data_IF_555740732691
#
_entry.id   IF_555740732691
#
_cell.length_a   1.000
_cell.length_b   1.000
_cell.length_c   1.000
_cell.angle_alpha   90.00
_cell.angle_beta   90.00
_cell.angle_gamma   90.00
#
_symmetry.space_group_name_H-M   'P 1'
#
loop_
_entity.id
_entity.type
_entity.pdbx_description
1 polymer ?
#
# COMPACT_ATOMS: atom_id res chain seq x y z
N UNK A 1 7.33 20.47 -17.49
CA UNK A 1 7.97 19.73 -16.38
C UNK A 1 7.47 18.31 -16.96
N UNK A 2 8.45 17.28 -17.70
CA UNK A 2 8.11 15.71 -18.06
C UNK A 2 7.83 15.16 -16.37
N UNK A 3 7.21 14.71 -16.72
CA UNK A 3 6.35 13.63 -15.66
C UNK A 3 7.66 12.80 -15.33
N UNK A 4 7.97 13.02 -14.00
CA UNK A 4 9.20 12.30 -13.61
C UNK A 4 8.67 10.19 -13.70
N UNK A 5 9.78 9.92 -14.87
CA UNK A 5 9.30 8.70 -14.95
C UNK A 5 9.42 7.85 -13.67
N UNK A 6 8.58 6.79 -13.54
CA UNK A 6 8.58 6.09 -12.20
C UNK A 6 9.67 4.95 -12.67
N UNK A 7 11.13 4.76 -11.76
CA UNK A 7 11.68 3.51 -11.48
C UNK A 7 11.40 2.08 -11.32
N UNK A 8 11.16 1.21 -12.37
CA UNK A 8 10.47 -0.42 -12.06
C UNK A 8 11.25 -0.94 -10.55
N UNK A 9 12.76 -0.38 -10.10
CA UNK A 9 14.09 -0.68 -9.45
C UNK A 9 13.62 0.42 -8.42
N UNK A 10 12.52 1.47 -8.46
CA UNK A 10 12.64 2.65 -7.06
C UNK A 10 11.92 1.75 -5.56
N UNK A 11 12.63 2.71 -5.20
CA UNK A 11 11.71 2.19 -3.40
C UNK A 11 10.77 3.87 -3.00
N UNK A 12 9.29 3.32 -2.97
CA UNK A 12 8.64 5.10 -2.99
C UNK A 12 7.27 4.05 -1.95
N UNK A 13 7.22 5.10 -1.20
CA UNK A 13 6.30 5.27 0.06
C UNK A 13 5.43 6.65 0.07
N UNK A 14 5.43 7.90 -1.00
CA UNK A 14 4.36 8.87 -1.30
C UNK A 14 3.46 7.92 -1.60
N UNK A 15 2.07 9.00 -1.40
CA UNK A 15 0.68 8.51 -1.86
C UNK A 15 0.88 8.40 -3.58
N UNK A 16 1.57 9.96 -4.06
CA UNK A 16 1.19 10.13 -5.88
C UNK A 16 2.19 9.04 -6.07
N UNK A 17 3.73 8.81 -5.59
CA UNK A 17 4.88 7.69 -6.45
C UNK A 17 4.33 6.43 -6.66
N UNK A 18 3.60 5.99 -5.19
CA UNK A 18 2.89 4.45 -4.96
C UNK A 18 1.72 4.57 -6.21
N UNK A 19 0.86 5.12 -6.12
CA UNK A 19 -0.18 5.18 -7.29
C UNK A 19 0.61 4.74 -8.41
N UNK A 20 1.26 6.08 -9.00
CA UNK A 20 1.83 6.44 -10.02
C UNK A 20 2.57 4.66 -10.23
N UNK A 21 3.23 4.27 -9.98
CA UNK A 21 3.83 2.51 -9.22
C UNK A 21 2.92 1.73 -10.06
N UNK A 22 1.93 1.99 -9.24
CA UNK A 22 0.88 0.86 -9.30
C UNK A 22 0.18 0.70 -10.50
N UNK A 23 -0.08 2.05 -10.83
CA UNK A 23 -0.61 2.12 -12.03
C UNK A 23 0.25 1.52 -13.21
N UNK A 24 1.45 2.05 -13.30
CA UNK A 24 2.47 1.55 -14.89
C UNK A 24 2.66 0.36 -14.74
N UNK A 25 3.06 -0.79 -12.98
CA UNK A 25 3.29 -1.85 -13.39
C UNK A 25 2.44 -3.36 -12.90
N UNK A 26 1.39 -2.70 -12.29
CA UNK A 26 0.21 -3.41 -11.50
C UNK A 26 0.24 -4.33 -10.05
N UNK A 27 1.59 -3.61 -9.85
CA UNK A 27 2.41 -4.69 -8.41
C UNK A 27 2.79 -3.80 -7.94
N UNK A 28 3.34 -3.67 -6.33
CA UNK A 28 3.87 -3.18 -5.15
C UNK A 28 5.36 -2.68 -5.90
N UNK A 29 5.88 -1.19 -5.61
CA UNK A 29 7.23 -0.98 -5.25
C UNK A 29 8.53 -2.40 -4.62
N UNK A 30 9.56 -2.78 -4.76
CA UNK A 30 10.40 -3.55 -4.32
C UNK A 30 9.99 -3.57 -2.42
N UNK A 31 10.22 -2.16 -2.09
CA UNK A 31 9.96 -1.78 -0.24
C UNK A 31 8.52 -2.30 0.18
N UNK A 32 7.84 -2.93 -0.06
CA UNK A 32 6.82 -3.41 0.29
C UNK A 32 6.60 -5.17 1.22
N UNK A 33 5.86 -5.15 1.88
CA UNK A 33 6.62 -7.17 2.32
C UNK A 33 5.01 -7.04 3.02
N UNK A 34 4.42 -8.12 2.92
CA UNK A 34 2.63 -8.75 3.19
C UNK A 34 3.16 -8.66 4.72
N UNK A 35 1.91 -8.93 5.72
CA UNK A 35 2.27 -8.79 7.18
C UNK A 35 2.75 -10.41 7.77
N UNK A 36 1.98 -11.53 6.36
CA UNK A 36 3.27 -12.10 6.80
C UNK A 36 4.88 -12.53 6.69
N UNK A 37 5.30 -12.38 5.02
CA UNK A 37 6.29 -11.78 5.11
C UNK A 37 7.49 -10.81 6.37
N UNK A 38 6.49 -9.76 6.72
CA UNK A 38 7.21 -9.44 8.03
C UNK A 38 6.63 -9.90 8.86
N UNK A 39 5.81 -10.67 9.55
CA UNK A 39 6.08 -11.67 10.86
C UNK A 39 7.23 -12.26 10.53
N UNK A 40 7.69 -13.02 9.77
CA UNK A 40 8.37 -14.44 9.27
C UNK A 40 10.15 -13.47 9.56
N UNK A 41 10.35 -12.86 9.43
CA UNK A 41 11.38 -11.26 9.99
C UNK A 41 11.25 -11.06 11.39
N UNK A 42 10.17 -11.27 12.22
CA UNK A 42 10.23 -10.89 13.44
C UNK A 42 9.28 -9.30 14.26
N UNK A 43 8.56 -9.43 12.97
CA UNK A 43 7.58 -7.56 13.15
C UNK A 43 6.78 -8.40 13.83
N UNK A 44 6.39 -7.87 15.00
CA UNK A 44 5.29 -7.07 16.06
C UNK A 44 4.74 -6.07 16.00
N UNK A 45 3.78 -6.06 15.60
CA UNK A 45 2.55 -4.73 15.42
C UNK A 45 2.41 -4.02 16.54
N UNK A 46 2.61 -4.66 17.74
CA UNK A 46 2.22 -4.13 19.27
C UNK A 46 3.46 -3.71 19.30
N UNK A 47 4.62 -3.75 18.87
CA UNK A 47 6.15 -3.18 19.36
C UNK A 47 6.29 -2.05 18.49
N UNK A 48 6.35 -2.07 17.45
CA UNK A 48 6.30 -0.70 16.34
C UNK A 48 7.48 -0.80 15.84
N UNK A 49 8.05 -2.57 15.62
CA UNK A 49 9.56 -3.20 15.34
C UNK A 49 9.93 -3.18 14.41
N UNK A 50 9.33 -2.60 12.79
CA UNK A 50 9.12 -3.46 11.63
C UNK A 50 11.00 -2.86 10.91
N UNK A 51 10.95 -1.58 11.12
CA UNK A 51 12.45 -0.92 10.68
C UNK A 51 13.70 -1.59 11.47
N UNK A 52 13.39 -2.18 12.14
CA UNK A 52 14.52 -3.10 13.32
C UNK A 52 14.91 -4.45 12.82
N UNK A 53 13.59 -4.85 11.99
CA UNK A 53 13.68 -6.72 11.29
C UNK A 53 13.94 -6.45 9.64
N UNK A 54 13.39 -5.12 9.09
CA UNK A 54 13.09 -4.98 7.91
C UNK A 54 13.12 -3.35 7.47
N UNK A 55 14.48 -3.01 7.61
CA UNK A 55 14.84 -1.65 7.52
C UNK A 55 14.43 -1.35 6.32
N UNK A 56 13.67 0.67 6.41
CA UNK A 56 13.13 1.01 4.90
C UNK A 56 11.93 0.11 4.38
N UNK A 57 11.10 -1.21 4.65
CA UNK A 57 10.22 -1.40 4.32
C UNK A 57 8.86 -0.92 4.98
N UNK A 58 7.87 -0.82 3.79
CA UNK A 58 6.18 -1.03 4.44
C UNK A 58 5.74 -1.98 4.02
N UNK A 59 4.27 -2.22 4.93
CA UNK A 59 3.46 -3.11 4.82
C UNK A 59 2.39 -2.83 3.75
N UNK A 60 2.30 -3.99 2.63
CA UNK A 60 1.46 -3.88 1.57
C UNK A 60 1.35 -5.35 1.04
N UNK A 61 0.56 -5.18 0.26
CA UNK A 61 0.03 -6.69 -0.69
C UNK A 61 -1.28 -7.72 -0.36
N UNK A 62 -1.38 -6.95 1.21
CA UNK A 62 -2.41 -8.19 1.20
C UNK A 62 -3.43 -7.55 1.13
N UNK A 63 -4.50 -8.85 1.05
CA UNK A 63 -5.96 -8.64 0.85
C UNK A 63 -7.10 -7.46 0.84
N UNK A 64 -7.27 -6.89 0.84
CA UNK A 64 -8.50 -5.58 1.63
C UNK A 64 -10.26 -6.54 1.25
N UNK A 65 -10.53 -6.33 2.04
CA UNK A 65 -11.96 -7.10 2.49
C UNK A 65 -13.23 -6.42 1.31
N UNK A 66 -13.15 -4.80 1.88
CA UNK A 66 -14.23 -3.60 1.32
C UNK A 66 -15.47 -4.61 2.03
N UNK A 67 -15.30 -4.72 3.47
CA UNK A 67 -16.19 -5.21 3.96
C UNK A 67 -17.62 -4.02 4.27
N UNK A 68 -17.26 -2.77 4.20
CA UNK A 68 -18.14 -1.34 4.20
C UNK A 68 -19.12 -1.48 3.04
N UNK A 69 -17.90 -1.68 1.99
CA UNK A 69 -18.89 -1.43 0.64
C UNK A 69 -18.48 0.15 0.35
N UNK A 70 -17.78 0.45 0.56
CA UNK A 70 -16.95 2.08 0.57
C UNK A 70 -16.08 1.82 -1.07
N UNK A 71 -15.75 1.01 -1.69
CA UNK A 71 -15.09 0.82 -2.93
C UNK A 71 -16.18 0.02 -3.80
N UNK A 72 -16.30 0.37 -5.27
CA UNK A 72 -17.02 -0.34 -6.15
C UNK A 72 -16.88 -0.96 -5.98
N UNK A 73 -17.94 -2.47 -6.07
CA UNK A 73 -17.70 -4.22 -6.77
C UNK A 73 -17.99 -4.59 -7.71
N UNK A 74 -17.46 -5.37 -8.37
CA UNK A 74 -17.42 -5.96 -9.65
C UNK A 74 -17.23 -7.57 -9.63
N UNK A 75 -17.68 -8.40 -10.89
CA UNK A 75 -17.62 -9.78 -10.61
C UNK A 75 -15.67 -10.11 -10.80
N UNK A 76 -15.39 -10.60 -9.89
CA UNK A 76 -13.56 -10.89 -9.95
C UNK A 76 -12.95 -9.70 -9.46
N UNK A 77 -13.24 -8.81 -8.90
CA UNK A 77 -12.64 -7.93 -8.82
C UNK A 77 -12.33 -7.78 -7.35
N UNK A 78 -10.72 -7.53 -7.21
CA UNK A 78 -10.03 -8.20 -5.88
C UNK A 78 -9.40 -6.60 -5.58
N UNK A 79 -9.70 -6.49 -4.22
CA UNK A 79 -8.80 -5.34 -3.87
C UNK A 79 -7.42 -5.92 -3.05
N UNK A 80 -6.57 -5.51 -2.90
CA UNK A 80 -5.02 -4.91 -1.92
C UNK A 80 -4.64 -3.77 -1.66
N UNK A 81 -4.33 -3.95 -0.13
CA UNK A 81 -3.99 -2.58 0.61
C UNK A 81 -2.33 -2.60 0.76
N UNK A 82 -1.87 -1.40 0.96
CA UNK A 82 -0.51 -1.01 1.58
C UNK A 82 -1.19 0.53 2.26
N UNK A 83 0.86 0.14 2.78
CA UNK A 83 1.00 1.39 3.52
C UNK A 83 1.68 2.25 3.16
N UNK A 84 1.13 4.05 3.10
CA UNK A 84 1.78 4.97 2.70
C UNK A 84 2.11 5.97 4.02
N UNK A 85 3.53 6.99 3.84
CA UNK A 85 4.24 7.52 4.14
C UNK A 85 4.94 7.05 5.57
N UNK A 86 5.26 5.86 5.44
CA UNK A 86 5.23 4.77 6.35
C UNK A 86 6.92 5.26 6.93
N UNK A 87 7.03 6.07 8.12
CA UNK A 87 8.85 6.41 8.71
C UNK A 87 9.37 5.33 9.72
N UNK A 88 8.70 4.31 9.56
CA UNK A 88 9.34 3.44 11.05
C UNK A 88 8.16 3.73 12.18
N UNK A 89 8.60 2.95 13.20
CA UNK A 89 7.40 2.56 14.67
C UNK A 89 6.00 2.17 14.37
N UNK A 90 5.16 2.84 14.84
CA UNK A 90 4.17 2.39 14.35
C UNK A 90 2.84 2.46 13.02
N UNK A 91 2.64 1.77 12.71
CA UNK A 91 2.12 2.31 11.48
C UNK A 91 0.83 3.11 11.81
N UNK A 92 0.94 4.03 10.58
CA UNK A 92 -0.21 5.29 10.95
C UNK A 92 -1.31 4.79 10.12
N UNK A 93 -2.51 5.72 9.63
CA UNK A 93 -3.56 5.45 9.33
C UNK A 93 -3.63 5.29 7.65
N UNK A 94 -2.70 5.58 6.85
CA UNK A 94 -2.78 6.32 5.71
C UNK A 94 -2.18 4.65 4.26
N UNK A 95 -3.36 4.88 3.58
CA UNK A 95 -3.15 3.62 3.03
C UNK A 95 -3.83 3.38 1.21
N UNK A 96 -3.03 3.31 0.52
CA UNK A 96 -3.49 2.72 -1.10
C UNK A 96 -4.52 1.47 -0.78
N UNK A 97 -5.63 1.34 -1.73
CA UNK A 97 -6.39 0.29 -1.87
C UNK A 97 -6.81 0.33 -3.38
N UNK A 98 -5.94 -0.38 -4.33
CA UNK A 98 -5.77 -0.91 -5.25
C UNK A 98 -6.55 -2.16 -6.19
N UNK A 99 -7.06 -2.10 -6.79
CA UNK A 99 -8.13 -3.15 -7.48
C UNK A 99 -6.70 -4.00 -8.76
N UNK A 100 -7.36 -4.98 -8.69
CA UNK A 100 -6.72 -6.45 -10.06
C UNK A 100 -7.36 -5.44 -11.54
N UNK A 101 -8.08 -4.97 -11.50
CA UNK A 101 -8.60 -3.93 -12.64
C UNK A 101 -8.36 -2.43 -13.06
N UNK A 102 -7.16 -2.05 -12.56
CA UNK A 102 -6.72 -0.86 -12.40
C UNK A 102 -7.44 0.67 -11.89
N UNK A 103 -8.48 0.36 -10.99
CA UNK A 103 -8.56 1.60 -10.07
C UNK A 103 -7.72 1.42 -8.65
N UNK A 104 -7.50 2.89 -8.28
CA UNK A 104 -6.85 2.68 -7.13
C UNK A 104 -7.39 4.20 -6.57
N UNK A 105 -7.25 3.53 -4.91
CA UNK A 105 -7.94 4.40 -3.89
C UNK A 105 -7.05 5.01 -3.11
N UNK A 106 -7.24 6.04 -2.45
CA UNK A 106 -6.31 6.59 -1.10
C UNK A 106 -7.35 6.47 -0.06
N UNK A 107 -7.02 6.40 0.86
CA UNK A 107 -7.28 6.84 2.71
C UNK A 107 -6.35 7.33 3.80
N UNK A 108 -6.65 8.91 3.73
CA UNK A 108 -5.59 8.89 5.05
C UNK A 108 -6.35 9.01 6.76
N UNK A 109 -7.38 8.39 6.45
CA UNK A 109 -8.31 8.30 7.66
C UNK A 109 -8.49 7.13 8.23
N UNK A 110 -7.80 5.93 8.18
CA UNK A 110 -7.84 4.65 8.34
C UNK A 110 -8.84 3.75 7.78
N UNK A 111 -9.34 3.94 6.58
CA UNK A 111 -10.40 3.61 5.71
C UNK A 111 -11.52 3.88 6.02
N UNK A 112 -11.60 5.05 6.79
CA UNK A 112 -13.20 6.08 6.86
C UNK A 112 -13.66 6.39 5.60
N UNK A 113 -12.91 6.78 4.62
CA UNK A 113 -13.01 7.72 3.42
C UNK A 113 -11.96 7.13 2.24
N UNK A 114 -12.80 7.22 1.31
CA UNK A 114 -11.72 6.88 0.17
C UNK A 114 -11.86 8.21 -1.15
N UNK A 115 -10.50 8.66 -1.53
CA UNK A 115 -10.15 9.67 -2.72
C UNK A 115 -10.20 8.11 -3.45
N UNK A 116 -10.68 8.72 -5.30
CA UNK A 116 -9.89 7.61 -6.16
C UNK A 116 -8.55 9.00 -6.95
N UNK A 117 -7.76 7.91 -7.34
CA UNK A 117 -6.42 8.51 -7.88
C UNK A 117 -6.60 7.95 -9.28
N UNK A 118 -7.08 7.04 -9.72
CA UNK A 118 -6.96 6.30 -10.98
C UNK A 118 -8.37 5.49 -11.05
#
# INVERSE_FOLDING_TARGET
PEPELIDENGSYSSMQEVADYIHAFGKLPPNYLTKNEARDLGWESSEGNLWEVAPGMSIGGDRFGNNEGLLPDANGRKWTECDIDFDGGFRNAKRIVFSNDGLIYYTDDHYESFTQLY
#
